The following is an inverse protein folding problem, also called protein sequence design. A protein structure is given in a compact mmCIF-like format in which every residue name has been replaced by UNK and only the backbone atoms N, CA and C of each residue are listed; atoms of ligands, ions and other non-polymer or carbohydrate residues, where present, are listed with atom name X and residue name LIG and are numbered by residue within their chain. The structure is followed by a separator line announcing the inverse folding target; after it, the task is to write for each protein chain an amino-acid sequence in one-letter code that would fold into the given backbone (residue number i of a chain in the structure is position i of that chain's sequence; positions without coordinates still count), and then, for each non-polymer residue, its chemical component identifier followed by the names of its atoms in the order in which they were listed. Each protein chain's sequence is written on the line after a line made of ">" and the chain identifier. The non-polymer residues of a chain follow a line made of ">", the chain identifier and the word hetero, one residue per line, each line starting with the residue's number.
data_IF_220134786840
#
_entry.id   IF_220134786840
#
_cell.length_a   1.000
_cell.length_b   1.000
_cell.length_c   1.000
_cell.angle_alpha   90.00
_cell.angle_beta   90.00
_cell.angle_gamma   90.00
#
_symmetry.space_group_name_H-M   'P 1'
#
loop_
_entity.id
_entity.type
_entity.pdbx_description
1 polymer ?
#
# COMPACT_ATOMS: atom_id res chain seq x y z
N UNK A 1 4.45 -20.11 -15.19
CA UNK A 1 5.31 -21.43 -15.22
C UNK A 1 4.99 -22.68 -15.50
N UNK A 2 4.41 -22.62 -14.27
CA UNK A 2 3.24 -24.42 -15.00
C UNK A 2 2.66 -25.04 -15.81
N UNK A 3 1.71 -23.81 -16.55
CA UNK A 3 0.94 -23.18 -18.10
C UNK A 3 2.53 -23.72 -19.17
N UNK A 4 3.08 -22.83 -19.15
CA UNK A 4 4.50 -23.28 -19.90
C UNK A 4 4.79 -24.64 -20.23
N UNK A 5 5.62 -25.15 -18.99
CA UNK A 5 5.83 -25.87 -18.54
C UNK A 5 5.18 -27.57 -19.48
N UNK A 6 4.08 -27.31 -19.23
CA UNK A 6 2.41 -28.53 -19.30
C UNK A 6 2.07 -28.28 -21.19
N UNK A 7 2.31 -27.01 -21.58
CA UNK A 7 2.52 -26.55 -22.91
C UNK A 7 3.60 -27.39 -23.29
N UNK A 8 4.87 -27.24 -22.81
CA UNK A 8 5.96 -27.71 -23.16
C UNK A 8 5.87 -28.74 -23.31
N UNK A 9 5.65 -29.77 -22.29
CA UNK A 9 5.51 -31.53 -22.50
C UNK A 9 4.15 -31.81 -23.55
N UNK A 10 2.96 -30.77 -23.35
CA UNK A 10 2.08 -31.48 -24.89
C UNK A 10 2.35 -31.26 -26.01
N UNK A 11 3.33 -30.35 -26.31
CA UNK A 11 4.03 -30.30 -27.85
C UNK A 11 5.47 -31.34 -27.74
N UNK A 12 5.82 -31.25 -26.66
CA UNK A 12 7.25 -32.79 -27.09
C UNK A 12 6.59 -34.31 -27.53
N UNK A 13 5.71 -34.27 -26.63
CA UNK A 13 4.84 -35.53 -27.06
C UNK A 13 4.28 -35.56 -28.68
N UNK A 14 3.20 -34.46 -28.45
CA UNK A 14 3.07 -34.32 -29.87
C UNK A 14 3.79 -35.05 -30.86
N UNK A 15 4.88 -34.16 -31.31
CA UNK A 15 5.96 -34.11 -31.82
C UNK A 15 6.63 -35.74 -32.13
N UNK A 16 6.59 -35.94 -30.70
CA UNK A 16 7.59 -37.35 -30.96
C UNK A 16 6.68 -38.35 -31.52
N UNK A 17 5.21 -38.37 -31.31
CA UNK A 17 4.31 -39.70 -31.89
C UNK A 17 3.15 -39.08 -32.89
N UNK A 18 3.71 -37.96 -33.36
CA UNK A 18 2.55 -37.25 -34.05
C UNK A 18 2.30 -38.58 -35.55
N UNK A 19 2.88 -39.76 -36.03
CA UNK A 19 3.81 -40.44 -37.04
C UNK A 19 2.76 -41.88 -36.43
N UNK A 20 2.82 -41.56 -34.90
CA UNK A 20 2.01 -43.76 -34.49
C UNK A 20 0.87 -43.57 -34.63
N UNK A 21 0.15 -44.60 -35.51
CA UNK A 21 -0.72 -45.24 -35.29
C UNK A 21 -1.45 -45.59 -34.46
N UNK A 22 -0.45 -46.16 -33.57
CA UNK A 22 -0.95 -47.06 -31.85
C UNK A 22 -0.99 -45.95 -31.33
N UNK A 23 -0.62 -44.66 -30.95
CA UNK A 23 -1.15 -43.34 -30.56
C UNK A 23 -1.66 -42.30 -31.34
N UNK A 24 -2.68 -42.70 -32.03
CA UNK A 24 -3.29 -41.42 -33.18
C UNK A 24 -3.85 -40.73 -31.72
N UNK A 25 -4.88 -41.92 -31.14
CA UNK A 25 -6.04 -41.21 -30.64
C UNK A 25 -5.24 -40.36 -29.14
N UNK A 26 -4.42 -40.84 -28.53
CA UNK A 26 -3.98 -40.15 -27.30
C UNK A 26 -2.77 -38.41 -28.16
N UNK A 27 -2.25 -38.41 -29.14
CA UNK A 27 -1.81 -37.50 -29.96
C UNK A 27 -2.81 -36.59 -30.17
N UNK A 28 -4.50 -37.35 -30.58
CA UNK A 28 -5.59 -35.95 -31.45
C UNK A 28 -6.16 -35.66 -29.79
N UNK A 29 -6.28 -36.16 -28.88
CA UNK A 29 -6.76 -35.78 -27.00
C UNK A 29 -5.91 -34.26 -26.83
N UNK A 30 -4.39 -34.85 -27.02
CA UNK A 30 -3.53 -33.89 -26.94
C UNK A 30 -3.42 -32.68 -27.27
N UNK A 31 -3.81 -32.79 -28.80
CA UNK A 31 -3.92 -31.79 -29.44
C UNK A 31 -4.65 -30.64 -29.48
N UNK A 32 -5.96 -31.23 -28.46
CA UNK A 32 -7.25 -30.64 -27.83
C UNK A 32 -7.16 -30.13 -27.10
N UNK A 33 -6.21 -30.54 -26.46
CA UNK A 33 -5.97 -30.29 -24.77
C UNK A 33 -4.59 -28.84 -25.30
N UNK A 34 -3.85 -28.86 -25.93
CA UNK A 34 -3.17 -27.62 -26.34
C UNK A 34 -3.55 -26.97 -27.05
N UNK A 35 -4.62 -26.79 -27.64
CA UNK A 35 -5.60 -25.48 -28.42
C UNK A 35 -6.51 -25.08 -27.29
N UNK A 36 -7.03 -26.22 -26.13
CA UNK A 36 -7.79 -25.39 -25.34
C UNK A 36 -6.47 -24.30 -24.07
N UNK A 37 -5.28 -24.38 -23.97
CA UNK A 37 -4.54 -23.63 -23.57
C UNK A 37 -3.83 -22.58 -24.12
N UNK A 38 -3.74 -22.77 -25.32
CA UNK A 38 -3.86 -21.32 -26.20
C UNK A 38 -4.81 -20.85 -26.48
N UNK A 39 -6.02 -21.18 -26.42
CA UNK A 39 -7.16 -20.48 -26.03
C UNK A 39 -7.74 -19.53 -24.69
N UNK A 40 -7.05 -20.21 -23.82
CA UNK A 40 -6.86 -19.61 -22.51
C UNK A 40 -5.54 -18.72 -22.37
N UNK A 41 -4.50 -18.28 -23.00
CA UNK A 41 -3.69 -17.55 -23.60
C UNK A 41 -3.40 -16.59 -23.77
N UNK A 42 -4.69 -16.64 -24.94
CA UNK A 42 -5.22 -15.71 -25.85
C UNK A 42 -6.45 -14.82 -25.56
N UNK A 43 -6.67 -15.00 -24.42
CA UNK A 43 -7.28 -13.67 -23.59
C UNK A 43 -6.62 -13.02 -22.87
N UNK A 44 -5.89 -11.54 -23.22
CA UNK A 44 -5.67 -10.93 -22.74
C UNK A 44 -6.52 -10.64 -21.56
N UNK A 45 -6.05 -10.34 -20.35
CA UNK A 45 -6.60 -9.76 -19.14
C UNK A 45 -6.83 -8.36 -19.48
N UNK A 46 -8.40 -8.06 -19.84
CA UNK A 46 -8.96 -6.97 -19.71
C UNK A 46 -8.68 -5.66 -18.17
N UNK A 47 -8.22 -6.69 -17.41
CA UNK A 47 -7.59 -5.58 -16.00
C UNK A 47 -6.61 -5.00 -16.70
N UNK A 48 -6.86 -3.50 -16.25
CA UNK A 48 -5.91 -2.89 -15.86
C UNK A 48 -5.21 -2.67 -14.48
N UNK A 49 -4.16 -3.09 -14.47
CA UNK A 49 -2.96 -2.59 -13.32
C UNK A 49 -2.20 -1.21 -13.45
N UNK A 50 -2.50 0.01 -12.39
CA UNK A 50 -1.66 1.21 -12.30
C UNK A 50 -0.56 1.24 -12.09
N UNK A 51 0.46 1.39 -12.90
CA UNK A 51 2.21 1.65 -12.54
C UNK A 51 2.53 2.34 -11.57
N UNK A 52 2.31 1.84 -10.02
CA UNK A 52 2.78 2.12 -8.74
C UNK A 52 4.21 1.99 -8.79
N UNK A 53 5.14 2.85 -8.47
CA UNK A 53 6.58 2.45 -8.14
C UNK A 53 7.07 3.31 -7.03
N UNK A 54 7.00 3.11 -5.70
CA UNK A 54 7.63 4.35 -5.14
C UNK A 54 9.22 4.34 -5.22
N UNK A 55 9.50 5.02 -5.42
CA UNK A 55 11.66 5.57 -5.07
C UNK A 55 11.78 6.37 -4.54
N UNK A 56 13.02 5.90 -3.77
CA UNK A 56 13.41 6.95 -2.47
C UNK A 56 14.84 7.68 -3.05
N UNK A 57 14.63 8.77 -3.25
CA UNK A 57 15.64 9.94 -3.63
C UNK A 57 17.38 9.69 -2.50
N UNK A 58 17.20 9.09 -1.39
CA UNK A 58 17.93 9.01 -0.20
C UNK A 58 17.45 7.75 0.46
N UNK A 59 19.05 6.96 0.58
CA UNK A 59 18.32 5.90 1.56
C UNK A 59 18.40 6.36 3.23
N UNK A 60 17.05 6.11 3.73
CA UNK A 60 16.93 6.40 5.41
C UNK A 60 18.14 5.77 5.84
N UNK A 61 18.83 6.56 6.82
CA UNK A 61 20.02 6.06 8.24
C UNK A 61 19.22 5.24 9.28
N UNK A 62 20.02 4.53 10.15
CA UNK A 62 19.34 3.86 11.16
C UNK A 62 18.50 4.30 11.90
N UNK A 63 18.31 5.49 12.65
CA UNK A 63 17.32 6.18 13.16
C UNK A 63 16.36 6.67 12.28
N UNK A 64 15.01 5.84 12.26
CA UNK A 64 13.58 6.85 11.54
C UNK A 64 12.99 7.75 12.78
N UNK A 65 12.27 7.00 13.51
CA UNK A 65 11.22 7.45 14.44
C UNK A 65 11.51 6.78 15.74
N UNK A 66 11.61 7.78 16.76
CA UNK A 66 11.52 7.51 18.42
C UNK A 66 10.24 8.68 18.68
N UNK A 67 9.39 7.61 19.40
CA UNK A 67 8.37 8.06 19.78
C UNK A 67 8.11 7.50 21.60
N UNK A 68 7.85 8.91 22.26
CA UNK A 68 8.43 8.80 23.74
C UNK A 68 7.09 9.26 24.68
N UNK A 69 6.46 8.31 25.58
CA UNK A 69 5.37 8.93 26.94
C UNK A 69 4.38 9.75 25.57
N UNK A 70 3.83 9.56 24.22
CA UNK A 70 3.26 9.93 23.38
C UNK A 70 1.68 9.71 23.91
N UNK A 71 0.32 10.95 24.27
CA UNK A 71 -0.50 10.99 24.24
C UNK A 71 -1.64 11.90 23.69
N UNK A 72 -2.39 11.34 23.40
CA UNK A 72 -3.51 12.12 22.58
C UNK A 72 -5.03 11.81 22.95
N UNK A 73 -5.97 12.67 22.98
CA UNK A 73 -6.77 13.37 23.58
C UNK A 73 -8.05 13.63 22.44
N UNK A 74 -9.36 12.97 22.16
CA UNK A 74 -10.18 13.30 21.19
C UNK A 74 -10.85 15.19 21.74
N UNK A 75 -11.43 14.89 20.73
CA UNK A 75 -12.58 16.63 21.18
C UNK A 75 -13.17 16.58 22.09
N UNK A 76 -13.76 15.26 22.17
CA UNK A 76 -14.97 15.14 23.35
C UNK A 76 -14.29 14.14 24.43
N UNK A 77 -12.75 14.42 25.08
CA UNK A 77 -12.36 13.95 26.24
C UNK A 77 -11.64 12.33 26.13
N UNK A 78 -12.35 12.12 24.78
CA UNK A 78 -11.64 10.31 25.11
C UNK A 78 -10.17 10.40 25.10
N UNK A 79 -9.60 9.49 25.92
CA UNK A 79 -8.19 9.02 25.63
C UNK A 79 -8.21 8.29 24.90
N UNK A 80 -7.60 8.40 23.44
CA UNK A 80 -7.07 7.88 21.97
C UNK A 80 -5.99 6.60 22.23
N UNK A 81 -5.01 7.21 23.06
CA UNK A 81 -4.18 6.47 23.60
C UNK A 81 -3.33 7.64 24.47
N UNK A 82 -2.87 6.44 25.22
CA UNK A 82 -1.88 7.46 26.39
C UNK A 82 -0.37 6.34 26.39
N UNK A 83 0.72 7.01 26.92
CA UNK A 83 1.88 6.21 27.80
C UNK A 83 2.48 5.43 25.97
N UNK A 84 2.33 5.86 24.92
CA UNK A 84 2.72 5.31 23.86
C UNK A 84 4.50 5.56 23.45
N UNK A 85 5.42 4.70 23.66
CA UNK A 85 6.35 4.56 23.55
C UNK A 85 6.88 3.45 22.34
N UNK A 86 7.64 3.57 21.30
CA UNK A 86 8.11 2.80 20.35
C UNK A 86 9.44 3.49 19.38
N UNK A 87 10.52 2.57 19.01
CA UNK A 87 11.25 3.20 18.42
C UNK A 87 11.32 2.24 16.62
N UNK A 88 11.55 3.43 15.81
CA UNK A 88 11.54 2.54 14.24
C UNK A 88 12.96 2.43 14.00
N UNK A 89 12.95 1.26 13.19
CA UNK A 89 14.59 1.07 12.58
C UNK A 89 14.26 1.02 10.96
N UNK A 90 15.55 1.10 10.48
CA UNK A 90 15.54 1.30 8.96
C UNK A 90 14.74 -0.28 8.69
N UNK A 91 13.96 0.26 7.50
CA UNK A 91 13.34 -1.11 6.48
C UNK A 91 11.93 -1.56 6.83
N UNK A 92 11.88 -1.02 8.40
CA UNK A 92 10.89 -2.00 9.33
C UNK A 92 9.33 -1.36 8.63
N UNK A 93 8.73 -2.01 7.94
CA UNK A 93 7.19 -2.09 7.54
C UNK A 93 5.66 -2.10 9.10
N UNK A 94 5.89 -1.10 9.31
CA UNK A 94 4.76 -0.94 10.92
C UNK A 94 3.44 -1.19 10.62
N UNK A 95 2.14 -1.62 10.73
CA UNK A 95 0.75 -1.77 10.34
C UNK A 95 0.20 -1.11 12.20
N UNK A 96 0.21 0.15 12.33
CA UNK A 96 -0.53 0.48 13.53
C UNK A 96 -2.17 0.22 13.56
N UNK A 97 -2.04 -0.62 14.66
CA UNK A 97 -3.61 -0.73 15.37
C UNK A 97 -4.18 -0.05 16.82
N UNK A 98 -5.82 -0.21 16.72
CA UNK A 98 -6.30 0.50 17.63
C UNK A 98 -7.70 -0.07 17.62
N UNK A 99 -8.46 -0.36 18.81
CA UNK A 99 -10.12 -0.29 19.24
C UNK A 99 -10.58 0.66 18.93
N UNK A 100 -10.19 1.78 18.64
CA UNK A 100 -10.52 3.50 18.10
C UNK A 100 -10.02 3.80 17.01
N UNK A 101 -10.24 3.60 15.73
CA UNK A 101 -9.75 4.11 14.38
C UNK A 101 -8.92 5.31 14.42
N UNK A 102 -9.73 6.66 15.09
CA UNK A 102 -9.30 7.75 15.53
C UNK A 102 -7.51 8.05 16.09
N UNK A 103 -7.32 6.72 16.65
CA UNK A 103 -6.12 6.65 17.40
C UNK A 103 -5.17 6.52 16.53
N UNK A 104 -5.60 5.90 15.74
CA UNK A 104 -4.29 5.64 14.23
C UNK A 104 -3.65 7.34 13.47
N UNK A 105 -4.91 7.52 13.30
CA UNK A 105 -5.14 9.06 12.76
C UNK A 105 -4.24 9.98 13.23
N UNK A 106 -4.93 10.29 14.57
CA UNK A 106 -3.98 11.21 15.50
C UNK A 106 -2.70 10.97 15.23
N UNK A 107 -2.09 9.83 15.58
CA UNK A 107 -0.72 9.09 16.03
C UNK A 107 0.10 9.98 14.19
N UNK A 108 -0.58 9.68 12.83
CA UNK A 108 -0.32 10.52 12.01
C UNK A 108 -0.57 11.70 11.88
N UNK A 109 -1.52 12.00 12.32
CA UNK A 109 -1.35 14.13 11.99
C UNK A 109 -0.15 14.09 13.19
N UNK A 110 -0.28 13.81 14.55
CA UNK A 110 0.96 14.48 15.26
C UNK A 110 2.55 14.40 14.50
N UNK A 111 2.69 12.92 13.91
CA UNK A 111 4.12 12.89 13.65
C UNK A 111 4.54 13.54 12.46
N UNK A 112 3.67 14.06 11.61
CA UNK A 112 3.65 14.78 10.30
C UNK A 112 3.35 16.02 10.51
N UNK A 113 3.36 16.40 11.98
CA UNK A 113 3.11 17.96 12.62
C UNK A 113 2.03 18.80 12.22
N UNK A 114 0.88 18.48 11.47
CA UNK A 114 -0.53 18.42 11.07
C UNK A 114 -1.54 18.93 12.72
N UNK A 115 -0.91 18.04 14.03
CA UNK A 115 -1.47 18.02 15.54
C UNK A 115 -0.69 18.09 16.60
N UNK A 116 -0.87 18.81 17.72
CA UNK A 116 -0.20 18.73 18.50
C UNK A 116 -0.57 17.70 19.41
N UNK A 117 0.16 17.07 20.08
CA UNK A 117 0.33 15.75 21.13
C UNK A 117 -0.20 16.88 22.82
N UNK A 118 -0.85 15.68 23.04
CA UNK A 118 -1.38 16.06 24.70
C UNK A 118 -0.56 15.97 25.83
N UNK A 119 0.45 15.29 25.54
CA UNK A 119 1.68 14.69 26.47
C UNK A 119 2.62 14.08 25.36
N UNK A 120 3.95 13.79 25.81
CA UNK A 120 5.40 13.45 25.18
C UNK A 120 5.91 13.94 24.00
N UNK A 121 7.07 13.12 23.67
CA UNK A 121 7.60 13.66 22.00
C UNK A 121 7.90 12.50 21.03
N UNK A 122 7.86 13.01 19.86
CA UNK A 122 8.27 12.73 18.74
C UNK A 122 9.79 13.60 18.63
N UNK A 123 10.72 12.25 17.62
CA UNK A 123 11.70 12.75 16.89
C UNK A 123 12.11 11.91 15.49
N UNK A 124 11.90 12.53 14.56
CA UNK A 124 12.32 11.62 13.31
C UNK A 124 14.10 11.81 13.21
N UNK A 125 14.55 10.53 12.20
CA UNK A 125 16.03 10.56 12.01
C UNK A 125 16.31 11.68 10.78
N UNK A 126 17.74 12.41 11.35
CA UNK A 126 17.90 13.64 10.48
C UNK A 126 17.96 13.58 8.95
N UNK A 127 18.04 12.31 8.29
CA UNK A 127 17.83 11.69 7.09
C UNK A 127 16.26 11.29 6.68
N UNK A 128 15.59 11.19 7.49
CA UNK A 128 14.18 10.93 7.24
C UNK A 128 13.61 11.98 6.15
N UNK A 129 13.68 11.34 5.22
CA UNK A 129 11.97 12.14 3.97
C UNK A 129 10.54 11.37 4.56
N UNK A 130 9.26 11.99 4.78
CA UNK A 130 8.43 11.68 4.97
C UNK A 130 6.93 11.78 3.32
N UNK A 131 6.61 10.79 3.00
CA UNK A 131 5.41 11.38 1.93
C UNK A 131 3.85 10.82 3.09
N UNK A 132 3.28 11.30 3.16
CA UNK A 132 2.14 11.06 4.26
C UNK A 132 0.54 11.18 3.09
N UNK A 133 0.00 9.95 3.23
CA UNK A 133 -1.36 9.94 2.84
C UNK A 133 -2.40 9.74 3.93
N UNK A 134 -3.19 10.91 4.32
CA UNK A 134 -4.26 11.21 4.88
C UNK A 134 -5.17 10.49 4.68
N UNK A 135 -6.03 10.33 6.00
CA UNK A 135 -7.60 9.40 5.54
C UNK A 135 -8.54 10.58 4.89
N UNK A 136 -8.65 11.53 5.07
CA UNK A 136 -9.64 12.49 4.77
C UNK A 136 -8.27 13.80 3.88
N UNK A 137 -8.44 13.30 2.32
CA UNK A 137 -7.80 14.33 1.30
C UNK A 137 -8.38 15.24 0.41
N UNK A 138 -9.50 15.74 1.45
CA UNK A 138 -10.56 16.59 0.83
C UNK A 138 -9.85 18.12 0.19
N UNK A 139 -9.10 18.64 1.13
CA UNK A 139 -8.30 19.52 1.10
C UNK A 139 -7.53 20.12 0.25
N UNK A 140 -7.10 18.71 -0.34
CA UNK A 140 -6.07 18.78 -1.66
C UNK A 140 -7.04 18.82 -2.90
N UNK A 141 -7.81 18.93 -3.23
CA UNK A 141 -8.73 18.90 -4.14
C UNK A 141 -10.04 19.59 -4.23
N UNK A 142 -9.93 20.43 -3.15
CA UNK A 142 -10.56 21.86 -3.10
C UNK A 142 -9.86 22.92 -4.16
N UNK A 143 -10.04 22.95 -5.42
CA UNK A 143 -9.19 23.70 -5.97
C UNK A 143 -9.84 23.63 -7.70
N UNK A 144 -9.67 24.32 -8.42
CA UNK A 144 -10.04 24.87 -9.63
C UNK A 144 -9.39 24.05 -10.98
N UNK A 145 -7.88 23.56 -10.07
CA UNK A 145 -6.58 23.57 -10.90
C UNK A 145 -7.18 22.26 -12.18
N UNK A 146 -6.50 22.03 -13.09
CA UNK A 146 -6.96 20.33 -13.76
C UNK A 146 -5.66 19.26 -13.09
N UNK A 147 -5.69 18.72 -13.43
CA UNK A 147 -5.00 17.39 -13.03
C UNK A 147 -3.05 17.49 -13.21
N UNK A 148 -3.36 18.33 -14.65
CA UNK A 148 -1.65 18.23 -14.46
C UNK A 148 -1.09 19.38 -13.70
N UNK A 149 -1.61 20.43 -13.66
CA UNK A 149 -1.62 21.43 -13.21
C UNK A 149 -1.79 21.14 -11.14
N UNK A 150 -2.12 20.56 -10.87
CA UNK A 150 -1.85 19.82 -9.63
C UNK A 150 -1.59 18.95 -9.47
N UNK A 151 -1.00 18.01 -9.64
CA UNK A 151 0.00 17.16 -10.30
C UNK A 151 1.39 17.69 -9.77
N UNK A 152 1.73 18.87 -10.99
CA UNK A 152 2.57 19.76 -11.10
C UNK A 152 3.59 20.44 -10.13
N UNK A 153 2.33 20.96 -8.61
CA UNK A 153 3.21 21.03 -7.42
C UNK A 153 3.98 20.57 -6.55
N UNK A 154 3.60 19.07 -6.54
CA UNK A 154 4.08 18.26 -5.76
C UNK A 154 5.51 17.07 -6.53
N UNK A 155 6.41 18.54 -7.33
CA UNK A 155 7.37 17.04 -8.20
C UNK A 155 7.79 18.04 -8.87
N UNK A 156 9.51 18.08 -9.23
CA UNK A 156 9.65 18.13 -10.50
C UNK A 156 9.22 17.36 -11.82
N UNK A 157 9.28 17.87 -12.67
CA UNK A 157 8.95 17.89 -14.18
C UNK A 157 7.92 18.56 -14.96
N UNK A 158 8.63 18.33 -16.45
CA UNK A 158 7.12 19.46 -17.64
C UNK A 158 5.73 18.76 -17.93
N UNK A 159 5.04 19.37 -18.12
CA UNK A 159 4.10 18.93 -18.33
C UNK A 159 3.51 17.33 -19.41
N UNK A 160 4.51 16.96 -20.20
CA UNK A 160 4.91 16.09 -20.54
C UNK A 160 4.95 14.86 -19.40
N UNK A 161 5.73 14.87 -18.53
CA UNK A 161 6.34 14.08 -17.17
C UNK A 161 5.25 13.88 -16.47
N UNK A 162 4.31 14.86 -16.18
CA UNK A 162 3.21 14.81 -15.47
C UNK A 162 2.15 14.18 -16.14
N UNK A 163 1.86 14.43 -17.51
CA UNK A 163 0.81 13.30 -18.59
C UNK A 163 1.02 11.83 -18.23
N UNK A 164 2.37 11.38 -18.44
CA UNK A 164 3.12 10.21 -18.55
C UNK A 164 2.84 9.56 -17.01
N UNK A 165 3.05 10.23 -15.83
CA UNK A 165 2.78 9.71 -15.09
C UNK A 165 0.95 9.74 -15.06
N UNK A 166 0.51 10.33 -14.59
CA UNK A 166 -1.24 10.23 -14.77
C UNK A 166 -1.61 9.47 -15.62
N UNK A 167 -0.72 8.71 -16.95
CA UNK A 167 -1.25 7.75 -17.37
C UNK A 167 -0.79 6.75 -17.00
N UNK A 168 0.56 6.47 -15.82
CA UNK A 168 0.89 5.08 -15.09
C UNK A 168 -0.66 4.80 -14.60
N UNK A 169 -1.04 5.88 -13.95
CA UNK A 169 -1.64 5.76 -13.01
C UNK A 169 -3.11 5.82 -13.70
N UNK A 170 -3.71 4.88 -14.98
CA UNK A 170 -4.84 4.48 -15.79
C UNK A 170 -5.76 6.29 -15.89
N UNK A 171 -5.15 7.16 -16.17
CA UNK A 171 -5.88 8.15 -16.62
C UNK A 171 -5.60 8.64 -17.93
N UNK A 172 -6.45 8.66 -18.54
CA UNK A 172 -6.77 8.70 -19.67
C UNK A 172 -6.61 10.28 -20.68
N UNK A 173 -6.18 10.38 -21.36
CA UNK A 173 -5.51 11.62 -22.08
C UNK A 173 -6.95 13.13 -22.21
N UNK A 174 -7.95 12.57 -22.47
CA UNK A 174 -9.08 13.31 -21.86
C UNK A 174 -9.38 13.68 -20.53
N UNK A 175 -8.95 12.52 -19.79
CA UNK A 175 -9.01 13.17 -17.87
C UNK A 175 -7.97 13.83 -17.22
N UNK A 176 -7.25 14.16 -18.03
CA UNK A 176 -5.98 15.13 -17.09
C UNK A 176 -6.30 16.21 -17.06
N UNK A 177 -7.07 17.01 -18.16
CA UNK A 177 -7.93 18.56 -18.68
C UNK A 177 -8.89 18.43 -17.27
N UNK A 178 -9.58 17.39 -16.82
CA UNK A 178 -10.56 17.54 -15.69
C UNK A 178 -10.16 17.81 -14.67
N UNK A 179 -10.74 18.93 -14.02
CA UNK A 179 -10.42 19.50 -12.80
C UNK A 179 -10.52 18.57 -11.76
N UNK A 180 -9.71 18.90 -11.00
CA UNK A 180 -9.40 17.87 -10.04
C UNK A 180 -10.74 17.48 -8.99
N UNK A 181 -11.59 19.03 -8.60
CA UNK A 181 -12.77 18.83 -7.68
C UNK A 181 -13.73 17.91 -8.13
N UNK A 182 -14.11 17.47 -9.29
CA UNK A 182 -15.34 16.83 -10.23
C UNK A 182 -14.63 15.17 -10.33
N UNK A 183 -13.38 14.97 -9.47
CA UNK A 183 -13.15 13.51 -9.27
C UNK A 183 -13.61 12.65 -8.55
N UNK A 184 -13.56 11.38 -8.68
CA UNK A 184 -14.41 10.94 -7.90
C UNK A 184 -13.31 10.09 -6.99
N UNK A 185 -14.11 9.29 -5.94
CA UNK A 185 -12.95 9.04 -4.51
C UNK A 185 -11.25 8.25 -4.99
N UNK A 186 -12.05 7.16 -5.83
CA UNK A 186 -10.83 6.07 -6.69
C UNK A 186 -9.72 7.08 -7.30
N UNK A 187 -10.53 8.27 -8.04
CA UNK A 187 -9.58 8.84 -9.20
C UNK A 187 -8.84 9.66 -8.28
N UNK A 188 -9.69 10.60 -7.26
CA UNK A 188 -8.67 11.16 -5.92
C UNK A 188 -7.74 10.39 -5.52
N UNK A 189 -7.96 9.48 -5.04
CA UNK A 189 -6.90 8.30 -4.36
C UNK A 189 -5.71 7.91 -4.94
N UNK A 190 -5.65 7.93 -6.74
CA UNK A 190 -5.01 7.30 -7.66
C UNK A 190 -4.49 8.90 -7.71
N UNK A 191 -4.37 10.03 -7.52
CA UNK A 191 -3.85 11.34 -7.54
C UNK A 191 -3.20 10.97 -6.23
N UNK A 192 -3.49 11.18 -5.16
CA UNK A 192 -2.69 11.18 -4.07
C UNK A 192 -1.37 10.17 -4.05
N UNK A 193 -1.74 8.54 -4.45
CA UNK A 193 -0.91 8.35 -5.04
C UNK A 193 0.56 8.42 -5.50
N UNK A 194 -0.18 9.01 -7.12
CA UNK A 194 0.71 9.94 -8.48
C UNK A 194 0.99 11.10 -7.06
N UNK A 195 0.72 11.67 -6.12
CA UNK A 195 1.52 12.47 -5.44
C UNK A 195 2.69 12.10 -4.63
N UNK A 196 2.55 10.78 -3.65
CA UNK A 196 3.23 10.42 -3.36
C UNK A 196 4.70 9.97 -3.41
N UNK A 197 4.28 9.26 -5.06
CA UNK A 197 5.25 9.02 -6.14
C UNK A 197 6.72 9.89 -6.32
N UNK A 198 6.06 10.96 -6.64
CA UNK A 198 6.56 12.30 -6.97
C UNK A 198 7.93 12.77 -5.64
N UNK A 199 7.49 13.00 -4.19
CA UNK A 199 8.12 12.73 -3.39
C UNK A 199 9.83 11.86 -2.88
N UNK A 200 9.48 11.05 -4.00
CA UNK A 200 10.75 10.30 -3.54
C UNK A 200 10.84 10.30 -1.82
N UNK A 201 9.87 9.93 -1.16
CA UNK A 201 10.38 9.98 0.25
C UNK A 201 10.98 8.40 0.14
N UNK A 202 11.57 8.49 1.82
CA UNK A 202 12.39 6.99 2.31
C UNK A 202 11.42 6.61 3.20
N UNK A 203 10.13 7.29 3.51
CA UNK A 203 9.14 6.92 4.61
C UNK A 203 8.13 7.38 4.21
N UNK A 204 6.99 5.82 4.05
CA UNK A 204 5.78 6.13 3.51
C UNK A 204 4.95 6.22 4.89
N UNK A 205 4.09 7.17 5.00
CA UNK A 205 2.85 6.91 6.06
C UNK A 205 1.60 7.19 5.58
N UNK A 206 0.65 6.14 5.26
CA UNK A 206 -0.53 5.33 5.09
C UNK A 206 -1.63 5.55 5.77
N UNK A 207 -2.56 6.35 6.12
CA UNK A 207 -3.98 6.07 6.70
C UNK A 207 -4.73 5.34 5.77
N UNK A 208 -4.84 4.21 6.46
CA UNK A 208 -5.90 3.65 5.57
C UNK A 208 -6.32 3.82 3.90
N UNK A 209 -4.98 3.35 3.59
CA UNK A 209 -4.88 3.65 2.16
C UNK A 209 -5.34 2.96 1.15
N UNK A 210 -6.03 1.86 1.64
CA UNK A 210 -6.93 0.85 0.71
C UNK A 210 -8.48 1.42 0.16
N UNK A 211 -8.80 2.01 1.31
CA UNK A 211 -9.89 3.29 0.83
C UNK A 211 -10.42 3.16 -0.43
N UNK A 212 -11.29 3.44 -1.30
CA UNK A 212 -11.75 3.72 -2.43
C UNK A 212 -11.40 3.68 -3.38
N UNK A 213 -10.16 2.63 -3.31
CA UNK A 213 -9.25 1.59 -4.30
C UNK A 213 -10.12 0.19 -5.07
N UNK A 214 -9.81 0.21 -6.38
CA UNK A 214 -10.62 -0.79 -7.36
C UNK A 214 -9.35 -1.92 -6.61
N UNK A 215 -9.71 -3.28 -7.10
CA UNK A 215 -8.82 -4.27 -6.24
C UNK A 215 -7.72 -4.64 -7.55
N UNK A 216 -7.54 -4.27 -8.60
CA UNK A 216 -6.59 -4.10 -9.68
C UNK A 216 -5.58 -2.65 -8.39
N UNK A 217 -5.63 -1.62 -8.65
CA UNK A 217 -5.16 -0.82 -7.81
C UNK A 217 -4.75 -1.02 -6.40
N UNK A 218 -5.27 -1.86 -5.78
CA UNK A 218 -5.14 -2.68 -3.92
C UNK A 218 -3.65 -3.10 -4.82
N UNK A 219 -4.05 -4.43 -5.26
CA UNK A 219 -2.82 -5.61 -5.60
C UNK A 219 -1.76 -4.80 -6.47
N UNK A 220 -1.66 -3.61 -6.93
CA UNK A 220 -0.53 -2.33 -7.76
C UNK A 220 -0.04 -2.16 -6.67
N UNK A 221 -0.86 -1.78 -5.63
CA UNK A 221 -0.29 -1.11 -4.58
C UNK A 221 0.48 -1.64 -3.53
N UNK A 222 -0.16 -2.79 -3.00
CA UNK A 222 0.19 -3.98 -1.92
C UNK A 222 1.28 -4.81 -2.69
N UNK A 223 2.03 -4.85 -4.03
CA UNK A 223 2.80 -5.65 -4.91
C UNK A 223 4.37 -4.54 -4.46
N UNK A 224 3.91 -3.06 -4.61
CA UNK A 224 4.74 -2.28 -4.78
C UNK A 224 5.67 -1.79 -3.05
N UNK A 225 4.67 -1.85 -2.45
CA UNK A 225 5.08 -1.61 -0.79
C UNK A 225 5.56 -3.14 -0.49
N UNK A 226 5.33 -3.97 -0.62
CA UNK A 226 6.16 -5.15 -0.58
C UNK A 226 7.62 -5.22 -0.90
N UNK A 227 7.89 -4.58 -2.31
CA UNK A 227 9.37 -4.43 -2.87
C UNK A 227 9.74 -2.91 -1.94
N UNK A 228 9.15 -2.12 -1.39
CA UNK A 228 9.73 -1.04 -0.92
C UNK A 228 10.71 -1.26 -0.08
N UNK A 229 11.79 -0.22 -0.36
CA UNK A 229 13.13 -0.50 0.86
C UNK A 229 13.14 0.43 2.02
N UNK A 230 12.59 1.22 1.99
CA UNK A 230 12.16 2.18 2.50
C UNK A 230 11.55 2.19 3.95
N UNK A 231 11.23 2.72 4.61
CA UNK A 231 10.17 2.25 5.69
C UNK A 231 8.19 2.65 5.94
N UNK A 232 7.59 2.07 5.94
CA UNK A 232 5.99 2.29 6.11
C UNK A 232 5.91 2.17 7.19
N UNK A 233 5.14 3.38 7.38
CA UNK A 233 4.08 3.27 8.33
C UNK A 233 2.46 3.69 8.29
N UNK A 234 1.50 2.42 8.58
CA UNK A 234 0.34 2.55 7.87
C UNK A 234 -1.01 2.14 8.99
N UNK A 235 -1.61 2.80 8.76
CA UNK A 235 -3.08 1.53 9.17
C UNK A 235 -3.93 1.03 8.25
N UNK A 236 -4.95 0.07 8.12
CA UNK A 236 -5.73 -0.93 7.61
C UNK A 236 -6.84 -1.65 7.99
N UNK A 237 -7.56 -1.58 7.41
CA UNK A 237 -8.85 -2.49 8.00
C UNK A 237 -8.91 -4.24 6.94
N UNK A 238 -8.10 -4.16 6.00
CA UNK A 238 -7.62 -5.12 5.17
C UNK A 238 -6.61 -5.82 5.49
N UNK A 239 -7.26 -7.58 5.66
CA UNK A 239 -6.15 -8.38 6.61
C UNK A 239 -5.44 -8.84 5.39
N UNK A 240 -5.17 -9.37 4.57
CA UNK A 240 -4.28 -9.61 3.52
C UNK A 240 -3.64 -8.72 3.20
N UNK A 241 -3.73 -6.95 2.98
CA UNK A 241 -3.02 -5.95 3.18
C UNK A 241 -2.13 -6.12 4.58
N UNK A 242 -2.49 -5.93 5.12
CA UNK A 242 -1.91 -5.86 6.99
C UNK A 242 -0.82 -7.46 6.75
N UNK A 243 -1.03 -8.43 6.29
CA UNK A 243 -0.58 -9.58 6.59
C UNK A 243 0.28 -9.75 5.28
N UNK A 244 0.17 -9.11 4.47
CA UNK A 244 1.30 -9.26 3.49
C UNK A 244 2.15 -7.68 3.31
N UNK A 245 2.15 -7.16 3.86
CA UNK A 245 3.08 -6.01 4.14
C UNK A 245 4.03 -5.87 5.26
N UNK A 246 2.81 -5.96 6.84
CA UNK A 246 4.01 -5.85 7.45
C UNK A 246 4.28 -6.35 8.40
N UNK A 247 5.41 -5.96 8.71
CA UNK A 247 6.43 -7.22 9.64
C UNK A 247 6.65 -6.60 11.07
N UNK A 248 5.84 -5.90 11.22
CA UNK A 248 5.84 -5.37 13.25
C UNK A 248 4.60 -5.08 13.04
N UNK A 249 3.97 -5.21 14.35
CA UNK A 249 2.47 -5.03 14.79
C UNK A 249 2.78 -3.59 16.08
N UNK A 250 2.39 -2.44 16.21
CA UNK A 250 1.96 -1.88 16.85
C UNK A 250 0.61 -1.56 17.28
N UNK A 251 0.05 -1.52 18.30
CA UNK A 251 -1.37 -1.34 18.94
C UNK A 251 -1.35 -0.41 19.92
N UNK A 252 -2.13 0.75 19.53
CA UNK A 252 -2.30 1.85 20.13
C UNK A 252 -3.34 1.66 21.50
N UNK A 253 -3.10 1.86 22.66
CA UNK A 253 -4.12 1.70 23.48
C UNK A 253 -4.52 2.72 24.79
N UNK A 254 -5.34 3.00 25.20
CA UNK A 254 -5.63 4.27 26.21
C UNK A 254 -4.22 3.86 27.54
N UNK A 255 -3.64 3.02 27.66
CA UNK A 255 -2.62 2.57 28.95
C UNK A 255 -1.58 2.25 28.42
N UNK A 256 -0.48 2.52 27.13
CA UNK A 256 0.30 2.39 26.24
C UNK A 256 0.26 1.83 25.30
N UNK A 257 1.14 1.05 24.51
CA UNK A 257 1.82 0.23 23.36
C UNK A 257 1.69 -1.54 23.56
N UNK A 258 1.16 -2.29 22.53
CA UNK A 258 1.36 -3.59 22.38
C UNK A 258 2.03 -3.88 21.09
N UNK A 259 3.53 -3.95 21.44
CA UNK A 259 4.77 -3.99 20.05
C UNK A 259 5.15 -5.42 20.03
N UNK A 260 5.15 -5.94 18.16
CA UNK A 260 5.25 -7.32 18.31
C UNK A 260 5.78 -7.20 16.96
N UNK A 261 6.46 -8.29 17.01
CA UNK A 261 7.85 -8.77 15.80
C UNK A 261 6.90 -9.97 15.01
N UNK A 262 6.08 -10.47 14.46
CA UNK A 262 5.16 -11.40 13.98
C UNK A 262 3.89 -10.73 12.67
N UNK A 263 3.64 -11.96 12.47
CA UNK A 263 2.39 -11.68 11.22
C UNK A 263 1.28 -11.34 12.00
N UNK A 264 0.39 -10.38 11.24
CA UNK A 264 -1.06 -10.17 11.54
C UNK A 264 -2.00 -11.54 11.89
N UNK A 265 -1.65 -12.74 11.14
CA UNK A 265 -2.28 -13.41 11.13
C UNK A 265 -2.02 -14.24 12.74
N UNK A 266 -0.82 -14.75 13.47
CA UNK A 266 -0.30 -14.65 14.44
C UNK A 266 -0.83 -14.08 15.58
N UNK A 267 -0.72 -12.65 15.61
CA UNK A 267 -1.01 -11.90 16.45
C UNK A 267 -2.54 -11.84 16.88
N UNK A 268 -3.36 -12.12 15.64
CA UNK A 268 -4.79 -11.97 16.20
C UNK A 268 -5.46 -13.58 16.77
N UNK A 269 -4.31 -14.65 16.61
CA UNK A 269 -4.61 -15.40 17.07
C UNK A 269 -4.08 -16.19 18.74
N UNK A 270 -2.92 -14.96 18.89
CA UNK A 270 -2.44 -15.48 19.92
C UNK A 270 -3.42 -14.94 21.28
N UNK A 271 -3.41 -16.24 22.47
CA UNK A 271 -4.17 -16.11 23.72
C UNK A 271 -3.83 -14.99 24.46
N UNK A 272 -2.07 -15.06 24.80
CA UNK A 272 -1.30 -13.78 25.75
C UNK A 272 -1.50 -12.42 25.07
N UNK A 273 -1.85 -12.16 23.83
CA UNK A 273 -2.12 -10.71 23.62
C UNK A 273 -3.23 -10.70 23.43
N UNK A 274 -4.51 -11.55 23.64
CA UNK A 274 -5.75 -10.85 23.81
C UNK A 274 -5.88 -11.10 25.15
N UNK A 275 -5.32 -11.80 26.11
CA UNK A 275 -5.31 -11.29 27.60
C UNK A 275 -4.59 -10.09 27.94
N UNK A 276 -3.65 -9.78 26.79
CA UNK A 276 -2.98 -8.13 27.51
C UNK A 276 -3.79 -7.42 27.23
N UNK A 277 -4.57 -7.25 25.50
CA UNK A 277 -5.32 -6.72 25.32
C UNK A 277 -6.42 -5.95 26.21
N UNK A 278 -7.51 -7.57 27.06
CA UNK A 278 -8.02 -7.17 27.87
C UNK A 278 -7.63 -6.40 29.02
N UNK A 279 -6.61 -6.03 29.26
CA UNK A 279 -6.26 -5.00 30.99
C UNK A 279 -5.59 -4.25 29.93
N UNK A 280 -5.37 -3.42 28.84
CA UNK A 280 -5.14 -2.11 28.35
C UNK A 280 -6.16 -1.33 27.76
N UNK A 281 -7.13 -1.74 27.71
CA UNK A 281 -8.23 -1.55 27.26
C UNK A 281 -9.71 -1.13 27.83
#
# INVERSE_FOLDING_TARGET
>A
LKAEEKKKQLEEFIRRFSANVAKSKQTTSRKKMLERLNVEEIRPSSRKYPGIIFTMEREPGNQILEVENLKAVDADGTVLFDHVNFNIEKGQKVVFLSRNPKAMTALFEIINGNRKADAGTYNWGITITTAYLPLDNTDFFNTDKNLVDWLSQYGPGNEVAMKGFLGRMLFKQEEVEKKVNVLSGGEKMRCMIARMQLQNANCLILDTPTNHLDLESIQAFNNNLVGFKGNILFSSHDHEFINTVADRIIELTPKGTIDKLMTYDDYIHDEQIKEQKAGMY
#
